data_IF_713781910527
#
_entry.id   IF_713781910527
#
_cell.length_a   1.000
_cell.length_b   1.000
_cell.length_c   1.000
_cell.angle_alpha   90.00
_cell.angle_beta   90.00
_cell.angle_gamma   90.00
#
_symmetry.space_group_name_H-M   'P 1'
#
loop_
_entity.id
_entity.type
_entity.pdbx_description
1 polymer ?
#
# COMPACT_ATOMS: atom_id res chain seq x y z
N UNK A 1 13.23 -28.99 11.24
CA UNK A 1 14.61 -28.52 10.94
C UNK A 1 14.80 -27.84 9.74
N UNK A 2 15.00 -28.00 8.44
CA UNK A 2 14.92 -27.38 7.65
C UNK A 2 14.63 -26.04 7.48
N UNK A 3 13.34 -25.42 7.55
CA UNK A 3 12.81 -24.33 7.33
C UNK A 3 13.67 -23.40 8.79
N UNK A 4 14.35 -23.44 9.40
CA UNK A 4 15.29 -23.03 10.02
C UNK A 4 16.41 -22.90 9.60
N UNK A 5 17.10 -23.55 8.74
CA UNK A 5 18.04 -23.65 8.15
C UNK A 5 17.99 -22.85 6.78
N UNK A 6 17.45 -22.46 5.98
CA UNK A 6 16.90 -21.63 5.17
C UNK A 6 16.59 -19.86 5.90
N UNK A 7 16.23 -20.07 6.79
CA UNK A 7 15.28 -18.40 7.96
C UNK A 7 16.80 -18.12 8.37
N UNK A 8 17.95 -19.03 8.85
CA UNK A 8 19.31 -18.40 9.26
C UNK A 8 19.86 -18.37 8.14
N UNK A 9 20.17 -19.19 7.18
CA UNK A 9 20.61 -18.55 5.48
C UNK A 9 20.31 -17.20 5.61
N UNK A 10 19.03 -16.78 5.46
CA UNK A 10 18.25 -15.35 5.07
C UNK A 10 18.93 -14.12 6.02
N UNK A 11 18.95 -14.97 7.16
CA UNK A 11 19.50 -13.72 8.27
C UNK A 11 20.52 -13.49 7.72
N UNK A 12 21.17 -14.93 7.56
CA UNK A 12 22.67 -13.94 7.36
C UNK A 12 23.38 -13.44 6.25
N UNK A 13 22.25 -13.58 5.07
CA UNK A 13 22.70 -13.42 3.57
C UNK A 13 22.56 -11.52 4.19
N UNK A 14 21.12 -10.97 4.68
CA UNK A 14 20.83 -9.46 4.92
C UNK A 14 21.69 -8.93 5.86
N UNK A 15 21.86 -9.59 6.99
CA UNK A 15 23.55 -9.34 7.72
C UNK A 15 24.60 -8.89 6.90
N UNK A 16 24.97 -9.88 6.32
CA UNK A 16 26.03 -9.83 5.13
C UNK A 16 26.10 -8.59 4.27
N UNK A 17 24.87 -8.27 3.51
CA UNK A 17 24.79 -7.27 2.71
C UNK A 17 24.68 -6.02 3.33
N UNK A 18 24.06 -5.74 4.68
CA UNK A 18 23.85 -4.84 5.61
C UNK A 18 25.15 -3.99 5.86
N UNK A 19 25.87 -5.69 6.59
CA UNK A 19 27.61 -4.96 6.63
C UNK A 19 28.81 -4.49 5.87
N UNK A 20 28.12 -4.85 4.80
CA UNK A 20 29.20 -4.71 3.62
C UNK A 20 28.98 -3.58 2.87
N UNK A 21 27.60 -3.15 3.00
CA UNK A 21 27.40 -1.47 2.13
C UNK A 21 27.30 -0.45 2.95
N UNK A 22 26.89 -0.90 4.41
CA UNK A 22 26.36 0.25 5.54
C UNK A 22 27.39 0.16 6.67
N UNK A 23 26.65 -0.31 7.61
CA UNK A 23 27.37 -0.78 8.63
C UNK A 23 26.56 -1.36 9.87
N UNK A 24 27.36 -2.14 11.20
CA UNK A 24 27.09 -2.81 12.12
C UNK A 24 25.47 -2.52 12.71
N UNK A 25 25.62 -0.96 12.87
CA UNK A 25 24.06 -0.08 13.46
C UNK A 25 23.14 -0.77 12.59
N UNK A 26 23.16 -0.67 11.58
CA UNK A 26 22.11 -0.93 10.48
C UNK A 26 21.38 -2.70 10.59
N UNK A 27 22.55 -3.36 11.07
CA UNK A 27 22.44 -5.20 11.12
C UNK A 27 21.99 -5.39 12.52
N UNK A 28 22.45 -4.13 13.48
CA UNK A 28 21.62 -4.34 15.07
C UNK A 28 19.82 -3.82 14.92
N UNK A 29 19.42 -3.07 14.25
CA UNK A 29 17.79 -2.68 13.48
C UNK A 29 17.43 -3.84 13.19
N UNK A 30 18.08 -4.27 12.06
CA UNK A 30 17.67 -5.66 11.28
C UNK A 30 17.61 -6.45 12.14
N UNK A 31 18.22 -7.04 13.05
CA UNK A 31 18.33 -8.19 14.17
C UNK A 31 17.06 -8.09 15.24
N UNK A 32 17.05 -6.57 15.40
CA UNK A 32 16.29 -6.01 16.60
C UNK A 32 14.97 -6.88 16.47
N UNK A 33 14.74 -6.23 15.47
CA UNK A 33 12.99 -6.30 14.26
C UNK A 33 12.68 -8.29 14.10
N UNK A 34 13.97 -8.73 13.29
CA UNK A 34 13.85 -10.21 13.46
C UNK A 34 13.49 -10.84 14.86
N UNK A 35 14.25 -10.20 15.85
CA UNK A 35 13.86 -11.06 17.03
C UNK A 35 12.54 -11.04 17.91
N UNK A 36 12.01 -9.25 17.58
CA UNK A 36 10.63 -8.88 17.79
C UNK A 36 9.39 -9.95 16.81
N UNK A 37 9.92 -10.07 16.10
CA UNK A 37 8.69 -10.83 15.39
C UNK A 37 8.67 -12.27 15.50
N UNK A 38 10.08 -12.96 15.87
CA UNK A 38 10.25 -14.16 17.01
C UNK A 38 9.50 -14.83 17.75
N UNK A 39 9.26 -13.58 18.84
CA UNK A 39 8.46 -13.87 20.39
C UNK A 39 6.91 -13.44 20.54
N UNK A 40 5.80 -13.63 19.32
CA UNK A 40 4.47 -13.62 19.57
C UNK A 40 4.07 -14.65 18.98
N UNK A 41 3.96 -15.44 20.16
CA UNK A 41 3.49 -17.34 20.09
C UNK A 41 2.59 -17.78 18.99
N UNK A 42 1.91 -17.18 18.34
CA UNK A 42 0.41 -17.58 17.71
C UNK A 42 0.71 -17.30 15.88
N UNK A 43 1.40 -15.42 15.45
CA UNK A 43 1.14 -15.20 13.94
C UNK A 43 2.89 -15.25 13.78
N UNK A 44 3.91 -15.65 13.90
CA UNK A 44 5.40 -14.92 14.17
C UNK A 44 6.14 -15.32 13.04
N UNK A 45 5.68 -16.61 12.83
CA UNK A 45 6.02 -17.19 11.45
C UNK A 45 5.58 -16.34 9.84
N UNK A 46 4.92 -16.05 9.75
CA UNK A 46 3.95 -15.22 8.89
C UNK A 46 5.08 -13.76 9.11
N UNK A 47 5.24 -12.80 10.34
CA UNK A 47 5.75 -11.92 10.79
C UNK A 47 6.97 -11.86 10.02
N UNK A 48 7.69 -12.91 10.20
CA UNK A 48 8.97 -12.71 10.55
C UNK A 48 9.44 -13.56 8.83
N UNK A 49 8.49 -13.95 8.25
CA UNK A 49 8.78 -14.46 6.97
C UNK A 49 8.58 -13.30 5.68
N UNK A 50 7.62 -12.62 6.32
CA UNK A 50 7.24 -10.94 5.61
C UNK A 50 8.58 -10.08 5.67
N UNK A 51 9.00 -10.07 7.05
CA UNK A 51 9.94 -9.05 7.34
C UNK A 51 11.08 -9.24 6.89
N UNK A 52 11.54 -10.75 6.83
CA UNK A 52 12.72 -10.96 6.06
C UNK A 52 12.68 -10.72 4.24
N UNK A 53 11.48 -11.07 3.90
CA UNK A 53 11.34 -10.77 2.65
C UNK A 53 11.07 -9.21 2.08
N UNK A 54 10.42 -8.08 3.07
CA UNK A 54 10.99 -6.65 2.84
C UNK A 54 12.47 -6.36 2.94
N UNK A 55 12.83 -6.89 3.88
CA UNK A 55 14.42 -6.93 4.20
C UNK A 55 15.20 -7.09 3.16
N UNK A 56 15.18 -7.83 2.79
CA UNK A 56 15.67 -8.61 1.03
C UNK A 56 15.49 -7.54 0.47
N UNK A 57 13.90 -6.75 0.07
CA UNK A 57 13.83 -6.34 -0.79
C UNK A 57 14.76 -4.78 -0.84
N UNK A 58 14.48 -4.48 0.19
CA UNK A 58 15.00 -2.77 1.03
C UNK A 58 16.44 -2.79 0.83
N UNK A 59 17.09 -3.93 1.80
CA UNK A 59 18.24 -3.97 1.50
C UNK A 59 19.18 -3.74 -0.05
N UNK A 60 18.22 -4.47 -0.67
CA UNK A 60 18.80 -4.13 -2.47
C UNK A 60 18.63 -3.26 -3.00
N UNK A 61 17.32 -2.24 -2.66
CA UNK A 61 17.12 -1.42 -3.02
C UNK A 61 17.87 0.06 -2.67
N UNK A 62 18.43 -0.13 -1.09
CA UNK A 62 19.18 0.68 -0.61
C UNK A 62 20.60 0.80 -1.57
N UNK A 63 20.95 -0.55 -1.50
CA UNK A 63 22.50 -1.01 -1.79
C UNK A 63 22.47 -0.19 -3.08
N UNK A 64 21.42 -0.30 -4.28
CA UNK A 64 21.27 0.36 -5.46
C UNK A 64 21.34 2.04 -5.40
N UNK A 65 20.48 2.47 -4.63
CA UNK A 65 20.92 4.06 -4.21
C UNK A 65 22.14 4.66 -3.56
N UNK A 66 22.68 3.48 -2.95
CA UNK A 66 24.03 3.98 -2.14
C UNK A 66 25.15 3.98 -2.98
N UNK A 67 24.88 3.38 -4.32
CA UNK A 67 25.97 2.69 -5.66
C UNK A 67 25.62 4.22 -6.63
N UNK A 68 24.47 4.72 -6.71
CA UNK A 68 24.32 5.68 -7.64
C UNK A 68 24.01 6.83 -6.77
N UNK A 69 23.78 7.56 -5.73
CA UNK A 69 23.75 8.70 -5.28
C UNK A 69 24.25 8.95 -3.98
N UNK A 70 25.19 7.89 -3.53
CA UNK A 70 25.81 7.79 -2.23
C UNK A 70 25.18 7.86 -1.10
N UNK A 71 23.71 7.80 -1.60
CA UNK A 71 23.01 7.82 0.30
C UNK A 71 21.98 6.47 -0.22
N UNK A 72 21.59 6.04 0.89
CA UNK A 72 20.55 5.26 1.00
C UNK A 72 19.24 5.39 0.35
N UNK A 73 18.76 6.66 0.34
CA UNK A 73 17.30 7.21 0.16
C UNK A 73 17.20 7.11 -1.57
N UNK A 74 15.65 7.03 -1.55
CA UNK A 74 15.45 6.96 -3.42
C UNK A 74 15.51 8.15 -3.88
N UNK A 75 15.64 8.22 -5.00
CA UNK A 75 16.21 9.59 -5.83
C UNK A 75 14.62 10.72 -5.93
N UNK A 76 13.94 10.32 -5.34
CA UNK A 76 12.32 11.37 -5.05
C UNK A 76 12.79 12.10 -3.72
N UNK A 77 11.99 13.02 -3.74
CA UNK A 77 12.10 13.51 -2.04
C UNK A 77 11.56 13.19 -1.40
N UNK A 78 10.43 12.21 -1.61
CA UNK A 78 9.75 11.69 -0.43
C UNK A 78 10.25 11.27 0.87
N UNK A 79 11.50 10.27 0.37
CA UNK A 79 12.25 9.62 1.10
C UNK A 79 13.28 10.13 2.05
N UNK A 80 13.80 11.36 1.52
CA UNK A 80 14.69 12.39 1.98
C UNK A 80 13.96 13.58 2.80
N UNK A 81 12.80 13.67 2.63
CA UNK A 81 11.77 14.59 3.34
C UNK A 81 11.56 13.80 4.51
N UNK A 82 11.08 12.81 4.67
CA UNK A 82 10.36 12.07 6.19
C UNK A 82 12.02 12.28 6.85
N UNK A 83 13.27 12.02 6.38
CA UNK A 83 14.62 11.62 7.03
C UNK A 83 14.58 12.92 7.43
N UNK A 84 15.07 14.01 6.80
CA UNK A 84 15.19 15.31 7.52
C UNK A 84 14.21 15.79 8.28
N UNK A 85 12.75 15.73 8.18
CA UNK A 85 12.32 16.49 8.96
C UNK A 85 12.35 15.52 10.55
N UNK A 86 12.58 13.82 10.62
CA UNK A 86 12.94 13.59 12.16
C UNK A 86 14.22 14.62 12.71
N UNK A 87 15.30 14.59 11.44
CA UNK A 87 16.64 15.22 12.39
C UNK A 87 16.07 16.46 12.57
N UNK A 88 15.26 17.46 11.63
CA UNK A 88 14.47 18.44 12.55
C UNK A 88 13.83 18.36 13.43
N UNK A 89 13.10 17.68 14.23
CA UNK A 89 12.14 17.69 15.06
C UNK A 89 12.74 16.93 16.10
N UNK A 90 14.30 16.17 16.24
CA UNK A 90 15.36 15.64 17.21
C UNK A 90 15.80 16.92 17.38
N UNK A 91 16.44 18.26 16.32
CA UNK A 91 16.92 19.42 16.78
C UNK A 91 15.31 20.82 17.79
N UNK A 92 14.75 20.42 17.33
CA UNK A 92 13.62 21.89 17.10
C UNK A 92 12.38 21.48 18.25
N UNK A 93 12.21 20.42 18.07
CA UNK A 93 10.98 19.40 18.55
C UNK A 93 9.48 19.64 18.26
N UNK A 94 9.53 20.88 17.39
CA UNK A 94 8.45 21.07 16.68
C UNK A 94 8.53 21.50 15.24
N UNK A 95 7.94 21.02 14.53
CA UNK A 95 8.44 21.07 12.51
C UNK A 95 7.13 21.18 11.96
N UNK A 96 6.79 22.29 11.35
CA UNK A 96 5.98 22.47 10.23
C UNK A 96 5.80 21.44 9.03
N UNK A 97 4.19 21.17 9.26
CA UNK A 97 3.77 19.99 8.15
C UNK A 97 4.40 18.74 8.38
N UNK A 98 5.03 18.59 9.37
CA UNK A 98 5.16 16.97 10.18
C UNK A 98 3.94 16.56 10.16
N UNK A 99 3.94 14.97 9.86
CA UNK A 99 2.71 14.29 10.68
C UNK A 99 3.23 13.09 11.50
N UNK A 100 2.42 12.50 12.43
CA UNK A 100 2.25 11.54 12.90
C UNK A 100 3.56 10.65 12.87
N UNK A 101 3.41 10.43 11.80
CA UNK A 101 4.70 9.18 10.79
C UNK A 101 6.07 10.13 11.51
N UNK A 102 6.35 11.30 11.13
CA UNK A 102 7.53 11.80 11.75
C UNK A 102 8.31 11.82 13.13
N UNK A 103 7.31 11.90 13.96
CA UNK A 103 6.89 11.62 15.53
C UNK A 103 6.98 10.23 15.93
N UNK A 104 6.71 9.06 15.09
CA UNK A 104 6.92 8.01 15.67
C UNK A 104 8.57 7.61 15.30
N UNK A 105 8.95 7.77 14.28
CA UNK A 105 10.35 7.49 13.60
C UNK A 105 10.89 8.30 14.84
N UNK A 106 10.88 9.80 14.85
CA UNK A 106 11.35 10.03 15.97
C UNK A 106 11.82 9.08 17.49
N UNK A 107 10.49 9.04 17.85
CA UNK A 107 10.75 8.06 19.02
C UNK A 107 11.48 6.83 19.28
N UNK A 108 11.27 6.20 18.22
CA UNK A 108 11.73 4.99 17.33
C UNK A 108 13.75 5.25 17.80
N UNK A 109 13.79 6.36 17.23
CA UNK A 109 15.49 6.84 17.36
C UNK A 109 15.94 7.26 18.93
N UNK A 110 14.76 8.09 18.94
CA UNK A 110 15.70 8.91 20.54
C UNK A 110 16.09 7.77 21.68
N UNK A 111 15.95 6.75 21.99
CA UNK A 111 16.96 5.81 22.61
C UNK A 111 18.72 5.69 22.15
N UNK A 112 19.13 6.19 21.13
CA UNK A 112 19.87 5.72 20.00
C UNK A 112 20.62 6.54 19.63
N UNK A 113 19.79 8.20 20.00
CA UNK A 113 20.55 9.51 19.07
C UNK A 113 21.54 9.89 19.54
N UNK A 114 22.18 9.23 20.86
CA UNK A 114 23.44 9.84 21.56
C UNK A 114 25.01 9.49 21.47
N UNK A 115 24.42 7.61 20.86
CA UNK A 115 25.06 6.92 20.70
C UNK A 115 25.40 6.36 19.14
N UNK A 116 25.34 6.84 18.20
CA UNK A 116 25.24 6.90 16.96
C UNK A 116 25.04 8.15 16.18
N UNK A 117 25.78 8.18 14.87
CA UNK A 117 25.00 9.25 14.10
C UNK A 117 23.76 9.09 13.25
N UNK A 118 23.20 9.99 13.01
CA UNK A 118 22.27 9.51 12.47
C UNK A 118 22.14 9.20 11.24
N UNK A 119 21.67 7.95 10.80
CA UNK A 119 21.88 8.09 8.95
C UNK A 119 20.03 7.36 8.82
N UNK A 120 19.89 7.58 7.49
CA UNK A 120 18.43 7.31 6.64
C UNK A 120 18.01 5.65 6.97
N UNK A 121 18.86 4.44 6.40
CA UNK A 121 19.20 3.03 7.11
C UNK A 121 18.92 2.86 7.48
N UNK A 122 18.94 3.07 9.32
CA UNK A 122 18.24 3.65 10.75
C UNK A 122 16.60 2.80 10.46
N UNK A 123 16.30 3.84 9.76
CA UNK A 123 14.67 3.87 9.59
C UNK A 123 13.83 2.74 8.81
N UNK A 124 14.70 2.36 7.79
CA UNK A 124 14.20 1.08 6.89
C UNK A 124 13.65 0.01 7.61
N UNK A 125 14.42 -0.38 8.35
CA UNK A 125 13.94 -1.97 9.28
C UNK A 125 12.55 -1.57 10.00
N UNK A 126 12.40 -0.68 10.22
CA UNK A 126 11.12 -0.50 11.11
C UNK A 126 10.07 0.11 10.24
N UNK A 127 10.40 0.38 8.69
CA UNK A 127 9.33 0.40 7.85
C UNK A 127 8.48 -0.82 7.59
N UNK A 128 9.82 -1.85 6.92
CA UNK A 128 9.88 -3.03 6.71
C UNK A 128 8.92 -3.94 7.90
N UNK A 129 9.35 -3.75 8.99
CA UNK A 129 8.83 -4.42 10.23
C UNK A 129 6.95 -4.03 9.86
N UNK A 130 6.82 -2.92 9.90
CA UNK A 130 5.52 -2.48 9.85
C UNK A 130 4.73 -3.05 8.26
N UNK A 131 5.23 -3.19 7.18
CA UNK A 131 4.79 -3.62 5.91
C UNK A 131 4.65 -5.49 6.60
N UNK A 132 5.13 -6.14 6.81
CA UNK A 132 5.40 -7.20 7.69
C UNK A 132 3.84 -7.71 8.63
N UNK A 133 3.18 -6.28 9.78
CA UNK A 133 2.63 -6.45 10.59
C UNK A 133 0.87 -6.24 9.45
N UNK A 134 1.28 -4.87 8.66
CA UNK A 134 0.34 -4.99 7.41
C UNK A 134 -0.44 -6.41 6.68
N UNK A 135 0.43 -6.97 6.50
CA UNK A 135 0.35 -8.16 5.62
C UNK A 135 -0.21 -9.42 6.55
N UNK A 136 0.12 -9.40 7.95
CA UNK A 136 -0.55 -10.37 8.43
C UNK A 136 -1.91 -9.77 8.81
N UNK A 137 -2.23 -8.52 9.39
CA UNK A 137 -3.62 -8.24 9.74
C UNK A 137 -4.85 -8.06 8.14
N UNK A 138 -3.74 -8.19 6.91
CA UNK A 138 -4.46 -8.44 5.62
C UNK A 138 -5.47 -9.71 5.53
N UNK A 139 -4.22 -10.89 6.09
CA UNK A 139 -4.70 -12.22 5.77
C UNK A 139 -5.94 -12.69 6.89
N UNK A 140 -5.45 -12.10 8.55
CA UNK A 140 -6.74 -12.17 9.40
C UNK A 140 -8.14 -11.98 8.45
N UNK A 141 -8.06 -10.52 8.15
CA UNK A 141 -8.96 -10.23 7.50
C UNK A 141 -9.89 -11.18 6.55
N UNK A 142 -8.82 -11.34 5.49
CA UNK A 142 -9.16 -11.87 4.33
C UNK A 142 -10.13 -14.05 5.46
N UNK A 143 -9.30 -14.02 6.17
CA UNK A 143 -9.86 -15.51 6.56
C UNK A 143 -10.71 -15.17 7.93
N UNK A 144 -11.19 -14.50 8.43
CA UNK A 144 -12.60 -13.85 8.69
C UNK A 144 -13.64 -14.18 7.75
N UNK A 145 -13.53 -13.60 6.66
CA UNK A 145 -14.80 -13.28 6.07
C UNK A 145 -14.79 -14.76 5.47
N UNK A 146 -13.64 -15.43 4.70
CA UNK A 146 -13.49 -16.79 3.71
C UNK A 146 -12.35 -17.65 4.05
N UNK A 147 -12.77 -17.78 5.67
CA UNK A 147 -11.61 -19.01 6.44
C UNK A 147 -11.23 -20.49 5.05
N UNK A 148 -9.52 -20.03 4.97
CA UNK A 148 -9.20 -21.26 4.30
C UNK A 148 -8.49 -22.00 5.02
N UNK A 149 -8.36 -23.18 5.42
CA UNK A 149 -7.24 -24.15 5.72
C UNK A 149 -6.56 -24.67 4.73
N UNK A 150 -6.56 -24.29 3.75
CA UNK A 150 -5.72 -24.87 2.61
C UNK A 150 -3.88 -24.24 2.60
N UNK A 151 -2.85 -25.06 3.02
CA UNK A 151 -1.66 -24.23 2.30
C UNK A 151 -1.50 -23.90 1.06
N UNK A 152 -1.84 -24.53 0.12
CA UNK A 152 -1.68 -23.59 -1.10
C UNK A 152 -2.18 -22.25 -1.37
N UNK A 153 -3.69 -22.21 -1.44
CA UNK A 153 -4.06 -21.32 -0.82
C UNK A 153 -3.92 -20.20 -0.53
N UNK A 154 -3.51 -20.71 0.47
CA UNK A 154 -2.43 -19.66 2.09
C UNK A 154 -1.36 -19.00 1.27
N UNK A 155 -0.51 -19.61 0.39
CA UNK A 155 0.28 -19.11 0.12
C UNK A 155 0.01 -18.25 -1.42
N UNK A 156 -0.62 -18.21 -1.83
CA UNK A 156 -1.32 -17.62 -3.51
C UNK A 156 -1.60 -16.37 -2.94
N UNK A 157 -2.46 -16.62 -1.52
CA UNK A 157 -3.03 -15.09 -0.89
C UNK A 157 -2.02 -14.43 -0.41
N UNK A 158 -1.06 -14.87 0.01
CA UNK A 158 0.15 -13.79 0.95
C UNK A 158 1.10 -13.43 -0.53
N UNK A 159 1.19 -14.38 -1.64
CA UNK A 159 2.14 -14.01 -2.92
C UNK A 159 1.25 -12.66 -3.65
N UNK A 160 -0.05 -12.70 -3.29
CA UNK A 160 -0.79 -11.36 -4.14
C UNK A 160 -0.47 -10.01 -3.66
N UNK A 161 -0.08 -9.76 -2.10
CA UNK A 161 0.32 -8.68 -1.50
C UNK A 161 1.77 -8.62 -1.82
N UNK A 162 2.43 -9.83 -1.17
CA UNK A 162 4.47 -9.89 -1.26
C UNK A 162 5.10 -9.11 -2.07
N UNK A 163 4.13 -9.66 -3.60
CA UNK A 163 4.65 -9.29 -4.46
C UNK A 163 4.43 -8.26 -5.34
N UNK A 164 3.34 -7.71 -5.11
CA UNK A 164 2.49 -6.58 -5.36
C UNK A 164 3.26 -5.36 -5.76
N UNK A 165 4.31 -4.96 -6.67
CA UNK A 165 5.00 -4.13 -6.80
C UNK A 165 4.87 -2.72 -6.32
N UNK A 166 4.00 -2.28 -6.21
CA UNK A 166 2.88 -0.89 -5.62
C UNK A 166 3.38 -1.25 -4.32
N UNK A 167 2.82 -2.10 -3.53
CA UNK A 167 3.08 -2.34 -2.06
C UNK A 167 4.03 -2.67 -1.78
N UNK A 168 5.15 -3.09 -2.51
CA UNK A 168 6.45 -3.25 -2.43
C UNK A 168 7.32 -2.30 -2.24
N UNK A 169 7.29 -1.68 -2.94
CA UNK A 169 7.90 -0.24 -3.22
C UNK A 169 7.13 0.68 -2.12
N UNK A 170 6.05 0.59 -1.69
CA UNK A 170 5.67 1.53 -0.57
C UNK A 170 6.11 1.08 0.65
N UNK A 171 6.58 -0.26 0.88
CA UNK A 171 6.95 -0.75 2.43
C UNK A 171 8.83 -0.41 2.50
N UNK A 172 9.20 -0.73 1.26
CA UNK A 172 10.40 -0.72 1.39
C UNK A 172 11.16 0.21 1.92
N UNK A 173 10.93 1.76 1.28
CA UNK A 173 10.85 3.11 1.38
C UNK A 173 10.59 4.18 2.71
N UNK A 174 11.17 5.06 3.15
CA UNK A 174 10.89 5.69 4.21
C UNK A 174 9.14 6.25 4.15
N UNK A 175 8.28 5.70 3.71
CA UNK A 175 7.00 6.25 3.36
C UNK A 175 6.33 5.81 4.33
N UNK A 176 4.96 7.37 5.09
CA UNK A 176 4.55 7.15 5.68
C UNK A 176 3.15 5.86 5.93
N UNK A 177 2.74 5.50 4.51
CA UNK A 177 2.04 4.89 3.60
C UNK A 177 1.95 3.45 4.82
N UNK A 178 2.83 2.66 5.10
CA UNK A 178 2.71 1.83 5.74
C UNK A 178 2.17 1.37 6.86
N UNK A 179 2.70 2.59 7.62
CA UNK A 179 2.20 2.99 9.21
C UNK A 179 0.65 3.31 9.06
N UNK A 180 0.24 3.76 8.00
CA UNK A 180 -1.26 4.30 7.23
C UNK A 180 -1.97 3.00 7.50
N UNK A 181 -1.50 1.70 6.23
CA UNK A 181 -2.21 0.95 6.25
C UNK A 181 -2.33 -0.30 7.58
N UNK A 182 -1.48 -0.11 8.14
CA UNK A 182 -1.01 -0.80 9.42
C UNK A 182 -2.62 -0.11 10.43
N UNK A 183 -2.95 1.05 10.66
CA UNK A 183 -3.82 1.76 11.77
C UNK A 183 -5.12 1.68 11.00
N UNK A 184 -5.05 1.40 9.18
CA UNK A 184 -6.36 1.36 8.30
C UNK A 184 -6.82 -0.26 8.95
N UNK A 185 -5.81 -1.10 8.40
CA UNK A 185 -6.07 -2.45 8.50
C UNK A 185 -6.36 -3.07 10.16
N UNK A 186 -6.18 -2.48 11.26
CA UNK A 186 -6.60 -2.87 12.17
C UNK A 186 -7.58 -1.51 12.78
N UNK A 187 -8.25 -0.75 12.43
CA UNK A 187 -9.62 0.32 11.81
C UNK A 187 -10.41 -0.88 11.42
N UNK A 188 -9.89 -1.75 10.46
CA UNK A 188 -11.07 -2.14 9.67
C UNK A 188 -11.58 -3.94 10.59
N UNK A 189 -10.28 -4.24 11.22
CA UNK A 189 -10.59 -5.84 11.23
C UNK A 189 -11.17 -5.69 13.16
N UNK A 190 -11.05 -4.32 14.01
CA UNK A 190 -11.75 -4.19 15.23
C UNK A 190 -13.54 -3.59 15.23
N UNK A 191 -13.45 -3.07 14.14
CA UNK A 191 -14.51 -2.64 13.64
C UNK A 191 -15.74 -3.87 13.47
N UNK A 192 -14.78 -5.05 12.55
CA UNK A 192 -15.67 -6.09 12.40
C UNK A 192 -15.92 -7.10 13.69
N UNK A 193 -14.84 -7.49 14.23
CA UNK A 193 -14.89 -7.67 16.21
C UNK A 193 -15.34 -6.82 16.78
N UNK A 194 -16.10 -5.99 16.62
CA UNK A 194 -17.28 -5.24 17.75
C UNK A 194 -16.74 -4.23 18.49
N UNK A 195 -15.05 -4.35 18.55
CA UNK A 195 -14.30 -3.42 19.34
C UNK A 195 -14.16 -2.24 18.56
N UNK A 196 -15.28 -1.34 19.12
CA UNK A 196 -15.81 -0.10 18.28
C UNK A 196 -14.79 1.16 18.61
N UNK A 197 -14.41 1.30 20.25
CA UNK A 197 -13.77 2.35 20.55
C UNK A 197 -12.44 2.10 20.36
N UNK A 198 -11.98 0.57 20.20
CA UNK A 198 -10.61 0.55 19.76
C UNK A 198 -10.57 1.00 17.95
N UNK A 199 -11.43 0.31 17.20
CA UNK A 199 -11.49 1.09 15.77
C UNK A 199 -11.73 2.71 15.70
N UNK A 200 -12.09 3.10 16.49
CA UNK A 200 -12.30 4.48 16.45
C UNK A 200 -10.46 5.45 16.59
N UNK A 201 -9.92 4.89 17.62
CA UNK A 201 -8.78 5.03 17.95
C UNK A 201 -7.81 5.29 16.83
N UNK A 202 -7.71 4.05 16.19
CA UNK A 202 -6.97 3.50 14.79
C UNK A 202 -7.80 4.58 13.37
N UNK A 203 -8.75 4.80 13.22
CA UNK A 203 -9.35 5.82 12.28
C UNK A 203 -8.62 7.18 12.73
N UNK A 204 -8.99 7.63 14.02
CA UNK A 204 -8.05 8.88 14.69
C UNK A 204 -6.51 8.71 14.11
N UNK A 205 -6.03 7.51 14.29
CA UNK A 205 -4.44 7.56 14.29
C UNK A 205 -4.14 7.60 12.51
N UNK A 206 -5.08 6.69 11.72
CA UNK A 206 -4.90 6.91 10.11
C UNK A 206 -4.89 8.37 9.74
N UNK A 207 -6.18 9.52 10.39
CA UNK A 207 -6.03 10.31 9.71
C UNK A 207 -5.10 11.29 10.35
N UNK A 208 -4.59 11.39 11.60
CA UNK A 208 -3.35 11.87 11.53
C UNK A 208 -1.79 11.64 10.49
N UNK A 209 -1.83 10.62 9.90
CA UNK A 209 -1.17 10.44 9.07
C UNK A 209 -1.61 10.55 7.51
N UNK A 210 -2.64 10.04 6.96
CA UNK A 210 -3.64 11.12 6.36
C UNK A 210 -5.35 10.97 6.27
N UNK A 211 -5.30 12.21 6.37
CA UNK A 211 -7.11 12.76 6.78
C UNK A 211 -7.88 12.02 5.60
N UNK A 212 -7.94 11.63 4.32
CA UNK A 212 -8.70 11.47 3.45
C UNK A 212 -8.71 9.58 3.91
N UNK A 213 -8.08 8.96 4.58
CA UNK A 213 -7.90 7.42 4.69
C UNK A 213 -7.85 7.62 6.27
N UNK A 214 -8.28 8.45 6.84
CA UNK A 214 -8.81 8.23 7.64
C UNK A 214 -10.48 8.20 7.82
N UNK A 215 -11.03 9.27 6.97
CA UNK A 215 -12.62 9.50 6.64
C UNK A 215 -13.08 8.37 6.51
N UNK A 216 -12.20 7.55 5.21
CA UNK A 216 -12.45 6.18 4.74
C UNK A 216 -13.04 5.23 5.43
N UNK A 217 -11.93 5.23 6.41
CA UNK A 217 -12.23 4.41 7.91
C UNK A 217 -13.26 4.30 9.07
N UNK A 218 -13.38 6.09 9.18
CA UNK A 218 -14.35 6.27 10.06
C UNK A 218 -15.49 6.05 9.32
N UNK A 219 -15.86 6.23 7.98
CA UNK A 219 -17.05 5.29 7.46
C UNK A 219 -17.47 4.09 7.53
N UNK A 220 -16.15 3.04 7.16
CA UNK A 220 -16.52 1.83 7.55
C UNK A 220 -16.76 1.48 8.42
N UNK A 221 -16.38 2.16 9.84
CA UNK A 221 -16.69 1.87 10.96
C UNK A 221 -17.74 1.73 11.31
N UNK A 222 -18.95 3.33 11.10
CA UNK A 222 -19.81 3.80 10.89
C UNK A 222 -21.44 2.74 10.45
N UNK A 223 -20.43 2.37 9.50
CA UNK A 223 -21.16 1.47 8.28
C UNK A 223 -21.75 0.32 9.48
N UNK A 224 -19.98 -0.02 9.49
CA UNK A 224 -20.14 -1.63 10.20
C UNK A 224 -21.13 -1.69 11.64
N UNK A 225 -20.96 -0.60 12.49
CA UNK A 225 -22.16 -0.18 13.09
C UNK A 225 -23.13 -0.73 13.19
N UNK A 226 -23.38 0.23 12.27
CA UNK A 226 -25.13 -0.09 12.11
C UNK A 226 -25.85 -1.41 11.38
N UNK A 227 -24.99 -1.93 10.82
CA UNK A 227 -25.29 -3.47 10.22
C UNK A 227 -24.81 -4.19 11.42
N UNK A 228 -24.14 -4.25 12.63
CA UNK A 228 -23.86 -5.41 13.15
C UNK A 228 -24.80 -4.93 14.53
N UNK A 229 -25.79 -3.62 14.33
CA UNK A 229 -26.87 -3.25 15.35
C UNK A 229 -28.12 -3.59 14.64
N UNK A 230 -27.94 -4.24 13.60
CA UNK A 230 -29.80 -4.42 12.94
C UNK A 230 -30.18 -3.81 12.49
N UNK A 231 -29.84 -1.94 12.99
CA UNK A 231 -30.56 -1.19 12.22
C UNK A 231 -30.87 -1.16 10.80
N UNK A 232 -30.20 -0.98 10.03
CA UNK A 232 -29.93 -1.72 8.45
C UNK A 232 -30.67 -3.06 8.44
N UNK A 233 -31.33 -3.29 8.03
CA UNK A 233 -32.18 -4.95 7.70
C UNK A 233 -32.18 -4.96 6.08
N UNK A 234 -31.95 -3.84 5.36
CA UNK A 234 -31.44 -4.27 3.90
C UNK A 234 -30.01 -3.33 2.88
N UNK A 235 -29.72 -3.78 2.38
CA UNK A 235 -28.68 -3.29 1.38
C UNK A 235 -29.21 -1.66 1.03
N UNK A 236 -30.20 -1.65 0.53
CA UNK A 236 -30.73 -0.64 0.14
C UNK A 236 -30.77 0.44 0.84
N UNK A 237 -30.86 -0.06 1.92
CA UNK A 237 -31.27 1.61 2.84
C UNK A 237 -29.90 2.04 3.47
N UNK A 238 -28.96 1.33 3.34
CA UNK A 238 -27.54 1.43 3.88
C UNK A 238 -26.88 2.60 2.42
N UNK A 239 -27.37 2.22 1.04
CA UNK A 239 -27.06 2.65 0.03
C UNK A 239 -27.38 4.30 0.14
N UNK A 240 -29.05 4.07 0.39
CA UNK A 240 -29.28 5.49 0.48
C UNK A 240 -29.14 6.61 1.47
N UNK A 241 -28.59 5.71 2.48
CA UNK A 241 -27.86 6.46 4.17
C UNK A 241 -26.09 7.08 3.23
N UNK A 242 -25.54 6.18 2.46
CA UNK A 242 -24.63 6.88 1.35
C UNK A 242 -24.66 7.48 0.64
N UNK A 243 -25.46 7.55 -0.56
CA UNK A 243 -25.66 8.83 -1.59
C UNK A 243 -26.38 9.95 -0.79
N UNK A 244 -27.17 9.25 0.32
CA UNK A 244 -28.04 10.99 1.22
C UNK A 244 -26.40 11.39 1.55
N UNK A 245 -25.55 10.83 2.42
CA UNK A 245 -24.45 11.34 2.62
C UNK A 245 -23.02 12.45 1.96
N UNK A 246 -22.98 11.30 0.33
CA UNK A 246 -22.56 11.96 -0.52
C UNK A 246 -23.24 13.26 -1.02
N UNK A 247 -24.31 13.35 -1.26
CA UNK A 247 -24.67 14.29 -1.83
C UNK A 247 -24.91 15.61 -0.75
N UNK A 248 -25.15 14.99 0.53
CA UNK A 248 -24.88 16.32 1.62
C UNK A 248 -23.45 16.37 1.11
N UNK A 249 -22.38 15.59 1.43
CA UNK A 249 -21.09 16.14 1.00
C UNK A 249 -20.81 17.33 -0.12
N UNK A 250 -21.40 17.03 -0.75
CA UNK A 250 -21.08 17.21 -2.37
C UNK A 250 -22.18 18.72 -2.15
N UNK A 251 -22.61 18.94 -1.94
CA UNK A 251 -23.77 20.52 -1.32
C UNK A 251 -22.60 21.07 -0.33
N UNK A 252 -22.50 20.40 0.86
CA UNK A 252 -21.87 21.31 1.18
C UNK A 252 -20.40 21.44 1.36
N UNK A 253 -19.69 20.80 0.04
CA UNK A 253 -18.92 21.27 -0.72
C UNK A 253 -18.78 22.64 -1.39
N UNK A 254 -20.09 22.40 -2.41
CA UNK A 254 -20.48 23.41 -2.91
C UNK A 254 -20.84 24.91 -2.61
N UNK A 255 -21.60 24.92 -0.98
CA UNK A 255 -22.11 25.81 -0.41
C UNK A 255 -20.88 26.06 0.86
N UNK A 256 -20.47 25.55 0.75
CA UNK A 256 -19.78 26.04 2.37
C UNK A 256 -18.04 25.66 2.13
N UNK A 257 -17.47 25.13 1.08
CA UNK A 257 -16.35 24.73 0.61
C UNK A 257 -15.49 23.91 1.76
N UNK A 258 -16.43 22.93 2.18
CA UNK A 258 -15.83 21.66 3.01
C UNK A 258 -14.54 21.59 2.83
N UNK A 259 -14.39 21.13 1.47
CA UNK A 259 -13.01 20.36 1.23
C UNK A 259 -11.77 21.07 1.38
N UNK A 260 -12.27 22.52 1.35
CA UNK A 260 -10.56 23.35 1.70
C UNK A 260 -10.66 23.21 3.55
N UNK A 261 -11.57 23.21 4.25
CA UNK A 261 -11.13 22.90 5.53
C UNK A 261 -11.11 21.44 5.60
N UNK A 262 -11.13 20.31 5.32
CA UNK A 262 -10.58 19.07 5.46
C UNK A 262 -9.22 19.31 4.81
N UNK A 263 -8.65 19.64 3.64
CA UNK A 263 -7.33 19.90 3.25
C UNK A 263 -6.61 20.60 4.06
N UNK A 264 -6.93 22.09 4.97
CA UNK A 264 -6.09 22.62 5.76
C UNK A 264 -5.77 21.63 6.86
N UNK A 265 -6.04 20.56 7.27
CA UNK A 265 -5.20 19.59 8.00
C UNK A 265 -4.50 18.76 7.25
N UNK A 266 -3.96 19.10 6.02
CA UNK A 266 -3.32 18.46 5.38
C UNK A 266 -2.37 18.80 4.72
N UNK A 267 -1.99 20.01 4.14
CA UNK A 267 -0.94 20.56 3.46
C UNK A 267 -0.74 22.51 3.56
N UNK A 268 0.28 22.97 3.47
CA UNK A 268 0.17 24.32 3.60
C UNK A 268 0.02 25.60 3.69
N UNK A 269 -0.33 26.53 4.40
CA UNK A 269 -1.58 27.38 4.60
C UNK A 269 -1.92 28.75 3.40
N UNK A 270 -1.15 28.55 2.06
CA UNK A 270 -0.56 29.47 1.40
C UNK A 270 -0.86 29.35 -0.08
N UNK A 271 -1.42 28.27 -0.45
CA UNK A 271 -1.86 27.82 -1.93
C UNK A 271 -3.24 27.35 -2.34
N UNK A 272 -3.92 26.73 -1.65
CA UNK A 272 -5.07 25.50 -1.31
C UNK A 272 -6.13 25.93 -1.50
N UNK A 273 -6.93 27.58 -2.19
CA UNK A 273 -7.76 27.55 -2.57
C UNK A 273 -8.90 27.11 -3.34
N UNK A 274 -8.66 25.88 -3.61
CA UNK A 274 -9.18 25.54 -5.65
C UNK A 274 -10.01 24.47 -4.45
N UNK A 275 -11.37 24.61 -5.27
CA UNK A 275 -12.16 23.58 -4.95
C UNK A 275 -12.26 21.91 -5.20
N UNK A 276 -12.88 20.99 -4.95
CA UNK A 276 -13.15 19.69 -5.02
C UNK A 276 -12.92 19.72 -6.68
N UNK A 277 -13.65 19.98 -7.93
CA UNK A 277 -13.36 20.15 -9.17
C UNK A 277 -12.28 20.71 -9.60
N UNK A 278 -11.85 21.87 -9.04
CA UNK A 278 -10.66 22.16 -9.58
C UNK A 278 -9.29 21.88 -8.93
N UNK A 279 -9.72 21.07 -7.94
CA UNK A 279 -8.26 20.16 -7.87
C UNK A 279 -8.44 18.92 -8.40
N UNK A 280 -9.67 18.37 -8.92
CA UNK A 280 -9.44 17.13 -9.44
C UNK A 280 -8.56 17.64 -10.82
N UNK A 281 -9.03 18.40 -11.72
CA UNK A 281 -8.18 19.08 -13.22
C UNK A 281 -6.84 19.34 -12.61
N UNK A 282 -6.40 20.26 -12.17
CA UNK A 282 -4.89 20.85 -11.20
C UNK A 282 -4.06 19.37 -11.02
N UNK A 283 -5.16 18.43 -10.58
CA UNK A 283 -3.98 16.93 -10.57
C UNK A 283 -3.89 16.68 -11.88
N UNK A 284 -5.43 15.91 -12.77
CA UNK A 284 -5.39 15.59 -13.83
C UNK A 284 -4.24 16.24 -14.08
N UNK A 285 -4.13 17.88 -14.67
CA UNK A 285 -3.03 18.34 -15.40
C UNK A 285 -1.54 18.27 -14.95
N UNK A 286 -1.18 17.90 -13.80
CA UNK A 286 0.00 17.76 -12.75
C UNK A 286 0.51 16.71 -13.54
N UNK A 287 -0.42 16.06 -13.62
CA UNK A 287 -0.16 14.12 -13.99
C UNK A 287 -0.06 14.19 -15.36
N UNK A 288 -0.79 15.09 -16.34
CA UNK A 288 -0.51 15.36 -17.79
C UNK A 288 0.97 15.65 -18.18
N UNK A 289 1.91 16.98 -16.92
CA UNK A 289 2.72 16.82 -17.40
C UNK A 289 4.17 15.93 -16.80
N UNK A 290 3.55 14.82 -16.13
CA UNK A 290 4.52 14.04 -15.00
C UNK A 290 4.94 13.11 -16.06
N UNK A 291 4.26 12.74 -17.16
CA UNK A 291 4.08 11.98 -18.26
C UNK A 291 4.86 10.38 -17.97
N UNK A 292 5.44 10.24 -17.06
CA UNK A 292 6.61 8.73 -17.09
C UNK A 292 5.68 7.85 -16.75
N UNK A 293 5.15 7.31 -15.99
CA UNK A 293 4.36 5.61 -15.43
C UNK A 293 3.20 5.59 -15.71
N UNK A 294 2.18 6.17 -16.16
CA UNK A 294 0.87 5.78 -15.86
C UNK A 294 0.30 6.09 -17.34
N UNK A 295 1.07 6.12 -18.70
CA UNK A 295 0.95 6.12 -19.52
C UNK A 295 0.13 5.62 -20.39
N UNK A 296 -0.48 4.24 -19.63
CA UNK A 296 -1.31 3.70 -20.46
C UNK A 296 -2.79 3.81 -20.19
N UNK A 297 -3.32 4.29 -18.73
CA UNK A 297 -4.25 4.42 -17.58
C UNK A 297 -4.08 6.31 -17.47
N UNK A 298 -3.84 6.66 -18.36
CA UNK A 298 -4.10 8.73 -18.37
C UNK A 298 -4.51 8.13 -19.90
N UNK A 299 -3.78 7.64 -21.08
CA UNK A 299 -4.25 7.53 -22.49
C UNK A 299 -6.09 7.11 -22.36
N UNK A 300 -6.24 6.62 -21.60
CA UNK A 300 -7.83 5.69 -21.40
C UNK A 300 -8.46 6.93 -20.52
N UNK A 301 -8.38 7.45 -20.17
CA UNK A 301 -9.06 8.92 -19.15
C UNK A 301 -9.10 9.79 -20.22
N UNK A 302 -7.93 9.92 -21.37
CA UNK A 302 -7.98 10.76 -21.63
C UNK A 302 -8.85 11.06 -23.33
N UNK A 303 -9.00 9.76 -23.36
CA UNK A 303 -10.09 8.94 -24.65
C UNK A 303 -11.03 9.54 -24.77
N UNK A 304 -12.12 10.18 -24.00
CA UNK A 304 -12.98 10.90 -24.04
C UNK A 304 -14.26 9.84 -24.55
N UNK A 305 -13.91 8.71 -24.56
CA UNK A 305 -14.63 7.72 -24.50
C UNK A 305 -15.35 6.74 -23.04
N UNK A 306 -16.59 6.77 -22.82
CA UNK A 306 -17.14 6.15 -21.84
C UNK A 306 -16.78 5.30 -20.89
N UNK A 307 -16.92 4.02 -22.29
CA UNK A 307 -16.01 2.55 -22.47
C UNK A 307 -15.01 2.60 -21.96
N UNK A 308 -13.74 3.33 -22.67
CA UNK A 308 -12.36 3.14 -22.08
C UNK A 308 -12.24 3.60 -20.71
N UNK A 309 -12.62 5.55 -20.28
CA UNK A 309 -13.30 5.88 -18.60
C UNK A 309 -13.24 4.89 -17.38
N UNK A 310 -14.30 4.16 -17.99
CA UNK A 310 -15.15 3.07 -17.39
C UNK A 310 -13.66 1.63 -17.16
N UNK A 311 -12.98 1.17 -18.28
CA UNK A 311 -11.56 0.07 -18.26
C UNK A 311 -10.85 0.48 -17.37
N UNK A 312 -10.84 2.04 -16.86
CA UNK A 312 -9.71 2.47 -16.40
C UNK A 312 -9.74 2.08 -14.77
N UNK A 313 -11.11 1.72 -14.30
CA UNK A 313 -11.15 1.19 -12.90
C UNK A 313 -10.27 -0.45 -12.97
N UNK A 314 -10.64 -1.40 -13.69
CA UNK A 314 -10.26 -2.57 -13.35
C UNK A 314 -8.63 -3.14 -13.91
N UNK A 315 -8.35 -1.90 -14.45
CA UNK A 315 -6.84 -2.00 -15.35
C UNK A 315 -5.73 -1.49 -14.11
N UNK A 316 -6.60 -0.46 -13.54
CA UNK A 316 -6.02 0.07 -12.62
C UNK A 316 -5.81 -0.85 -11.48
N UNK A 317 -6.54 -1.62 -11.19
CA UNK A 317 -6.53 -2.61 -9.55
C UNK A 317 -5.28 -3.66 -10.41
N UNK A 318 -4.74 -4.32 -11.53
CA UNK A 318 -3.85 -4.88 -12.00
C UNK A 318 -2.47 -4.47 -12.46
N UNK A 319 -2.17 -2.90 -12.17
CA UNK A 319 -0.84 -2.44 -12.96
C UNK A 319 -0.14 -2.36 -11.22
N UNK A 320 1.37 -2.06 -11.73
CA UNK A 320 1.73 -2.12 -12.97
C UNK A 320 1.77 -3.25 -13.57
N UNK A 321 0.87 -3.60 -15.23
CA UNK A 321 1.26 -3.96 -16.24
C UNK A 321 2.50 -3.56 -16.92
N UNK A 322 3.15 -2.86 -16.78
CA UNK A 322 4.18 -2.45 -17.83
C UNK A 322 5.55 -2.57 -16.93
N UNK A 323 7.03 -2.89 -17.55
CA UNK A 323 8.02 -3.39 -16.97
C UNK A 323 8.94 -1.78 -17.61
N UNK A 324 9.60 -1.24 -16.72
CA UNK A 324 9.65 -0.17 -17.02
C UNK A 324 11.49 -0.87 -16.55
N UNK A 325 12.22 0.47 -17.74
CA UNK A 325 13.69 -0.06 -17.73
C UNK A 325 14.34 -0.91 -16.70
N UNK A 326 15.79 -1.43 -17.02
CA UNK A 326 16.61 -1.56 -16.17
C UNK A 326 17.58 -0.38 -15.72
N UNK A 327 18.23 0.05 -16.47
CA UNK A 327 18.99 1.11 -16.24
C UNK A 327 17.74 2.80 -16.74
N UNK A 328 18.43 3.61 -15.68
CA UNK A 328 17.55 4.57 -15.85
C UNK A 328 18.95 5.82 -15.71
N UNK A 329 18.52 7.03 -16.30
CA UNK A 329 19.53 8.15 -16.33
C UNK A 329 17.95 9.31 -15.97
N UNK A 330 17.96 9.39 -14.52
CA UNK A 330 16.98 10.34 -14.46
C UNK A 330 18.20 11.21 -12.99
N UNK A 331 17.35 12.19 -12.54
CA UNK A 331 17.78 14.02 -12.04
C UNK A 331 17.47 13.38 -10.30
N UNK A 332 18.17 12.93 -9.61
CA UNK A 332 17.99 12.77 -8.40
C UNK A 332 17.38 14.03 -7.71
N UNK A 333 16.12 13.98 -6.98
CA UNK A 333 15.52 15.27 -6.45
C UNK A 333 16.37 14.96 -4.54
N UNK A 334 16.55 13.86 -4.09
CA UNK A 334 17.04 14.20 -3.02
C UNK A 334 18.53 15.20 -2.52
N UNK A 335 17.89 15.48 -1.28
CA UNK A 335 18.71 16.66 -0.27
C UNK A 335 18.60 17.63 -1.59
N UNK A 336 17.77 17.87 -2.09
CA UNK A 336 17.36 19.62 -3.08
C UNK A 336 18.34 19.91 -3.78
N UNK A 337 19.21 19.50 -4.16
CA UNK A 337 20.58 19.41 -5.26
C UNK A 337 20.16 18.33 -6.36
N UNK A 338 19.56 18.79 -7.26
CA UNK A 338 19.28 18.09 -8.69
C UNK A 338 20.60 17.46 -9.28
N UNK A 339 20.83 15.80 -9.04
CA UNK A 339 22.24 15.19 -9.83
C UNK A 339 21.69 14.00 -10.58
N UNK A 340 22.10 14.51 -12.23
CA UNK A 340 21.61 13.64 -13.23
C UNK A 340 22.77 11.82 -12.68
N UNK A 341 21.78 11.08 -12.45
CA UNK A 341 22.46 9.80 -12.07
C UNK A 341 22.15 8.96 -12.84
N UNK A 342 22.99 7.84 -13.05
CA UNK A 342 22.65 6.35 -14.10
C UNK A 342 22.56 5.41 -12.53
N UNK A 343 21.42 4.64 -12.38
CA UNK A 343 20.63 3.56 -11.66
C UNK A 343 20.08 2.22 -12.15
N UNK A 344 20.89 1.72 -11.23
CA UNK A 344 19.77 -0.14 -11.87
C UNK A 344 18.78 0.20 -11.07
N UNK A 345 17.31 0.26 -11.27
CA UNK A 345 16.52 -0.02 -11.12
C UNK A 345 15.93 -2.01 -10.21
N UNK A 346 16.35 -1.91 -9.50
CA UNK A 346 15.94 -3.42 -8.95
C UNK A 346 14.27 -3.58 -8.12
N UNK A 347 13.62 -2.52 -8.76
CA UNK A 347 11.97 -2.36 -8.67
C UNK A 347 11.90 -2.77 -9.70
N UNK A 348 12.43 -2.73 -11.01
CA UNK A 348 11.98 -3.88 -12.20
C UNK A 348 11.52 -5.67 -12.05
N UNK A 349 12.65 -5.72 -10.75
CA UNK A 349 12.55 -7.32 -10.77
C UNK A 349 10.95 -7.28 -9.91
N UNK A 350 10.71 -6.48 -8.87
CA UNK A 350 9.54 -6.56 -8.45
C UNK A 350 8.29 -6.26 -10.05
N UNK A 351 8.23 -5.33 -10.51
CA UNK A 351 7.42 -5.66 -11.84
C UNK A 351 7.26 -6.73 -12.41
N UNK A 352 8.37 -7.36 -12.64
CA UNK A 352 8.14 -8.34 -13.45
C UNK A 352 7.66 -9.44 -12.96
N UNK A 353 8.09 -9.84 -11.51
CA UNK A 353 7.40 -11.04 -10.58
C UNK A 353 6.17 -10.76 -10.19
N UNK A 354 5.50 -9.38 -10.05
CA UNK A 354 3.90 -8.80 -9.80
C UNK A 354 3.45 -9.36 -11.28
N UNK A 355 3.68 -9.14 -12.61
CA UNK A 355 3.26 -9.58 -13.56
C UNK A 355 2.82 -11.01 -13.91
N UNK A 356 3.86 -11.69 -12.82
CA UNK A 356 3.30 -13.20 -13.53
C UNK A 356 2.86 -13.88 -12.56
N UNK A 357 2.29 -13.15 -10.94
CA UNK A 357 1.46 -13.69 -9.96
C UNK A 357 -0.11 -13.13 -11.21
N UNK A 358 0.16 -12.49 -11.64
CA UNK A 358 -0.96 -11.88 -12.13
C UNK A 358 -1.41 -12.34 -13.40
N UNK A 359 -0.87 -12.71 -14.51
CA UNK A 359 -0.89 -14.06 -15.06
C UNK A 359 -1.95 -15.42 -14.80
N UNK A 360 -1.64 -15.69 -13.67
CA UNK A 360 -1.84 -16.82 -13.15
C UNK A 360 -3.04 -16.39 -12.39
N UNK A 361 -3.21 -15.15 -11.48
CA UNK A 361 -4.16 -14.82 -10.43
C UNK A 361 -5.22 -14.00 -11.02
N UNK A 362 -5.63 -13.19 -12.54
CA UNK A 362 -6.39 -12.15 -12.92
C UNK A 362 -7.62 -13.01 -12.59
N UNK A 363 -8.02 -13.97 -13.63
CA UNK A 363 -9.37 -14.78 -13.39
C UNK A 363 -9.83 -14.94 -12.10
N UNK A 364 -9.09 -15.73 -10.95
CA UNK A 364 -10.03 -16.10 -9.79
C UNK A 364 -10.09 -14.46 -8.83
N UNK A 365 -8.80 -14.00 -9.56
CA UNK A 365 -9.30 -12.49 -8.65
C UNK A 365 -10.62 -11.71 -8.80
N UNK A 366 -10.77 -11.58 -10.23
CA UNK A 366 -12.26 -10.85 -10.79
C UNK A 366 -13.55 -12.05 -10.37
N UNK A 367 -13.07 -12.89 -10.56
CA UNK A 367 -14.31 -13.68 -10.60
C UNK A 367 -14.37 -13.55 -8.86
N UNK A 368 -13.55 -13.71 -8.08
CA UNK A 368 -13.50 -13.53 -6.62
C UNK A 368 -14.35 -12.52 -6.11
N UNK A 369 -13.47 -11.02 -6.56
CA UNK A 369 -14.22 -9.70 -6.57
C UNK A 369 -15.93 -9.65 -7.24
N UNK A 370 -15.93 -10.55 -8.16
CA UNK A 370 -17.58 -10.19 -8.86
C UNK A 370 -18.41 -11.29 -7.90
N UNK A 371 -18.28 -12.47 -7.12
CA UNK A 371 -18.21 -13.07 -5.94
C UNK A 371 -18.98 -12.30 -4.33
N UNK A 372 -17.49 -11.07 -4.28
CA UNK A 372 -17.50 -10.67 -3.20
C UNK A 372 -18.53 -9.63 -3.03
N UNK A 373 -18.96 -8.96 -4.41
CA UNK A 373 -19.72 -7.95 -4.74
C UNK A 373 -21.08 -8.04 -4.48
N UNK A 374 -21.62 -9.32 -5.23
CA UNK A 374 -22.34 -9.87 -5.67
C UNK A 374 -22.88 -10.77 -4.33
N UNK A 375 -22.12 -10.87 -2.61
CA UNK A 375 -22.68 -11.70 -1.57
C UNK A 375 -23.70 -11.39 -1.00
N UNK A 376 -24.74 -11.98 -0.49
CA UNK A 376 -25.78 -11.62 0.01
C UNK A 376 -26.20 -11.30 1.35
N UNK A 377 -24.40 -11.42 2.39
CA UNK A 377 -24.62 -11.54 3.56
C UNK A 377 -24.46 -10.09 3.65
N UNK A 378 -25.19 -9.22 4.50
CA UNK A 378 -25.01 -7.54 5.11
C UNK A 378 -23.59 -7.23 5.33
N UNK A 379 -23.37 -8.23 6.18
CA UNK A 379 -22.05 -7.87 6.86
C UNK A 379 -20.75 -7.81 6.17
N UNK A 380 -21.22 -8.26 4.73
CA UNK A 380 -19.71 -8.41 3.90
C UNK A 380 -19.77 -6.59 3.18
N UNK A 381 -21.06 -6.11 3.49
CA UNK A 381 -21.42 -5.19 2.75
C UNK A 381 -20.88 -3.61 3.13
N UNK A 382 -20.35 -3.15 4.38
CA UNK A 382 -19.47 -2.12 4.71
C UNK A 382 -17.92 -2.53 3.78
N UNK A 383 -17.60 -3.75 3.95
CA UNK A 383 -16.41 -3.60 3.31
C UNK A 383 -16.27 -3.60 1.83
N UNK A 384 -17.44 -4.09 0.80
CA UNK A 384 -17.70 -4.00 -0.45
C UNK A 384 -17.74 -2.69 -0.87
N UNK A 385 -18.24 -1.79 -0.11
CA UNK A 385 -18.47 -0.20 -0.36
C UNK A 385 -16.91 0.25 0.11
N UNK A 386 -16.51 0.30 1.41
CA UNK A 386 -15.46 0.75 1.26
C UNK A 386 -14.49 0.55 -0.08
N UNK A 387 -13.94 -0.82 -0.40
CA UNK A 387 -13.03 -1.32 -1.10
C UNK A 387 -13.75 -0.31 -2.96
N UNK A 388 -14.97 -0.11 -3.16
CA UNK A 388 -15.72 0.71 -3.89
C UNK A 388 -15.28 1.88 -4.09
N UNK A 389 -15.48 2.84 -2.63
CA UNK A 389 -14.90 3.98 -2.83
C UNK A 389 -13.75 4.53 -2.68
N UNK A 390 -12.32 3.43 -2.16
CA UNK A 390 -11.00 4.06 -2.08
C UNK A 390 -11.09 3.14 -3.63
N UNK A 391 -11.44 2.54 -4.43
CA UNK A 391 -10.81 2.37 -5.72
C UNK A 391 -11.21 4.01 -6.25
N UNK A 392 -12.32 3.94 -6.89
CA UNK A 392 -12.77 5.26 -7.35
C UNK A 392 -11.85 6.70 -7.08
N UNK A 393 -11.45 6.69 -5.70
CA UNK A 393 -11.04 7.66 -5.13
C UNK A 393 -9.59 8.17 -5.78
N UNK A 394 -8.84 6.29 -4.96
CA UNK A 394 -7.49 6.40 -5.95
C UNK A 394 -7.42 6.83 -7.46
N UNK A 395 -8.49 6.05 -8.17
CA UNK A 395 -8.57 5.93 -9.49
C UNK A 395 -8.36 7.02 -10.43
N UNK A 396 -9.85 7.99 -9.81
CA UNK A 396 -10.02 9.20 -10.55
C UNK A 396 -9.37 10.49 -10.08
N UNK A 397 -9.20 10.77 -8.74
CA UNK A 397 -8.94 11.87 -7.83
C UNK A 397 -7.58 11.53 -7.48
N UNK A 398 -6.67 10.56 -7.41
CA UNK A 398 -5.32 10.76 -6.49
C UNK A 398 -4.54 10.71 -7.89
N UNK A 399 -4.84 9.53 -8.07
CA UNK A 399 -3.82 8.45 -9.60
C UNK A 399 -2.44 8.54 -8.98
N UNK A 400 -1.75 8.38 -8.18
CA UNK A 400 -0.85 8.21 -6.94
C UNK A 400 -1.00 6.68 -7.02
N UNK A 401 0.16 5.64 -7.47
CA UNK A 401 0.68 4.41 -7.41
C UNK A 401 0.88 4.06 -6.34
N UNK A 402 1.74 4.86 -5.04
CA UNK A 402 1.23 4.79 -3.84
C UNK A 402 -0.10 4.38 -3.08
N UNK A 403 -1.12 4.78 -3.46
CA UNK A 403 -2.21 5.22 -2.65
C UNK A 403 -2.70 3.88 -2.73
N UNK A 404 -2.68 3.28 -4.37
CA UNK A 404 -3.31 1.22 -4.63
C UNK A 404 -2.89 0.53 -3.56
N UNK A 405 -2.13 0.95 -2.60
CA UNK A 405 -1.81 -0.34 -1.10
C UNK A 405 -2.89 0.12 -0.33
N UNK A 406 -4.00 0.97 -0.42
CA UNK A 406 -5.42 1.00 0.44
C UNK A 406 -6.16 0.06 0.32
N UNK A 407 -6.10 -0.71 -1.42
CA UNK A 407 -7.15 -1.38 -2.05
C UNK A 407 -6.12 -2.96 -2.06
N UNK A 408 -4.91 -3.25 -2.01
CA UNK A 408 -4.26 -4.18 -2.12
C UNK A 408 -4.47 -4.81 -0.92
N UNK A 409 -4.30 -4.64 -0.12
CA UNK A 409 -4.93 -5.10 1.53
C UNK A 409 -6.14 -5.68 1.66
N UNK A 410 -7.17 -5.56 0.31
CA UNK A 410 -8.70 -6.49 0.30
C UNK A 410 -8.17 -7.31 -0.78
N UNK A 411 -6.51 -7.45 -1.87
CA UNK A 411 -6.70 -8.82 -2.61
C UNK A 411 -6.38 -10.47 -2.26
N UNK A 412 -6.02 -10.80 -0.40
CA UNK A 412 -6.03 -11.62 -0.38
C UNK A 412 -7.32 -12.19 0.01
N UNK A 413 -8.21 -11.31 0.18
CA UNK A 413 -10.09 -11.67 0.58
C UNK A 413 -10.19 -12.43 -0.36
N UNK A 414 -10.14 -11.43 -1.55
CA UNK A 414 -10.88 -11.74 -3.05
C UNK A 414 -10.73 -13.22 -3.18
N UNK A 415 -9.27 -13.02 -3.61
CA UNK A 415 -8.82 -14.69 -3.93
C UNK A 415 -9.31 -15.65 -2.97
N UNK A 416 -9.43 -15.46 -1.30
CA UNK A 416 -9.73 -16.26 -0.30
C UNK A 416 -11.70 -16.73 -1.14
N UNK A 417 -12.11 -15.53 -1.43
CA UNK A 417 -13.71 -15.68 -1.74
C UNK A 417 -13.35 -16.53 -2.99
N UNK A 418 -13.06 -16.41 -4.06
CA UNK A 418 -12.89 -17.02 -4.95
C UNK A 418 -12.49 -18.95 -4.95
N UNK A 419 -11.57 -19.42 -3.96
CA UNK A 419 -11.70 -20.16 -3.67
C UNK A 419 -12.46 -20.87 -3.05
N UNK A 420 -13.39 -20.31 -1.81
CA UNK A 420 -14.01 -20.53 -0.87
C UNK A 420 -15.18 -21.14 -1.86
N UNK A 421 -15.90 -20.79 -3.22
CA UNK A 421 -16.61 -21.21 -4.04
C UNK A 421 -16.21 -22.13 -4.93
N UNK A 422 -15.23 -21.42 -5.21
CA UNK A 422 -14.29 -22.89 -6.26
C UNK A 422 -12.88 -23.78 -5.38
N UNK A 423 -13.70 -24.67 -4.85
CA UNK A 423 -12.86 -25.84 -4.37
C UNK A 423 -11.17 -26.23 -6.02
N UNK A 424 -11.65 -26.46 -6.98
CA UNK A 424 -11.12 -26.88 -8.28
C UNK A 424 -11.30 -25.54 -9.21
N UNK A 425 -10.07 -25.10 -10.00
CA UNK A 425 -10.23 -24.18 -10.99
C UNK A 425 -11.10 -24.92 -12.15
N UNK A 426 -12.01 -24.59 -12.50
CA UNK A 426 -12.40 -24.99 -13.60
C UNK A 426 -11.74 -24.53 -14.51
N UNK A 427 -11.76 -25.65 -16.05
CA UNK A 427 -10.55 -26.05 -17.19
C UNK A 427 -10.51 -24.68 -18.17
N UNK A 428 -11.87 -23.96 -18.37
CA UNK A 428 -11.85 -22.99 -19.41
C UNK A 428 -10.79 -21.59 -18.61
N UNK A 429 -10.50 -21.49 -16.83
CA UNK A 429 -9.67 -20.62 -16.22
C UNK A 429 -8.26 -21.24 -16.74
N UNK A 430 -8.18 -22.37 -16.29
CA UNK A 430 -6.56 -22.85 -16.95
C UNK A 430 -6.26 -22.68 -18.62
N UNK A 431 -7.21 -22.84 -19.30
CA UNK A 431 -6.65 -22.43 -20.87
C UNK A 431 -6.88 -21.11 -20.96
N UNK A 432 -7.79 -20.21 -20.42
CA UNK A 432 -7.39 -18.73 -20.55
C UNK A 432 -6.42 -18.16 -19.60
N UNK A 433 -5.92 -18.68 -18.30
CA UNK A 433 -4.18 -18.08 -17.94
C UNK A 433 -3.42 -18.43 -18.87
N UNK A 434 -3.37 -19.94 -19.62
CA UNK A 434 -1.83 -19.99 -20.56
C UNK A 434 -2.09 -19.50 -21.45
N UNK A 435 -3.37 -18.86 -22.29
CA UNK A 435 -3.11 -18.03 -23.20
C UNK A 435 -3.05 -16.74 -23.25
N UNK A 436 -3.38 -15.86 -21.71
CA UNK A 436 -2.92 -14.42 -21.00
C UNK A 436 -1.69 -14.94 -20.71
N UNK A 437 -1.04 -15.93 -20.62
CA UNK A 437 0.65 -15.78 -20.43
C UNK A 437 1.70 -16.11 -21.13
N UNK A 438 0.71 -17.01 -22.37
CA UNK A 438 1.60 -16.52 -23.78
C UNK A 438 1.48 -15.20 -24.43
N UNK A 439 0.44 -14.72 -24.11
CA UNK A 439 0.46 -13.19 -24.58
C UNK A 439 1.65 -12.56 -24.22
N UNK A 440 1.35 -12.27 -22.99
CA UNK A 440 2.55 -11.29 -22.07
C UNK A 440 3.67 -11.93 -22.15
N UNK A 441 4.38 -13.24 -22.47
CA UNK A 441 5.48 -13.90 -23.15
C UNK A 441 5.58 -13.12 -24.22
N UNK A 442 5.09 -13.14 -25.32
CA UNK A 442 5.48 -12.61 -26.26
C UNK A 442 5.35 -10.98 -26.54
N UNK A 443 4.60 -10.48 -25.76
CA UNK A 443 4.79 -8.85 -25.06
C UNK A 443 6.31 -8.55 -24.81
N UNK A 444 6.68 -9.43 -23.59
CA UNK A 444 7.96 -9.45 -23.06
C UNK A 444 9.16 -9.63 -24.30
N UNK A 445 8.75 -10.97 -24.90
CA UNK A 445 9.71 -10.95 -25.80
C UNK A 445 10.06 -9.61 -27.01
N UNK A 446 9.00 -9.22 -27.36
CA UNK A 446 9.22 -8.35 -28.35
C UNK A 446 9.40 -6.64 -27.88
N UNK A 447 9.66 -6.70 -25.90
CA UNK A 447 10.24 -5.14 -25.92
C UNK A 447 11.31 -5.47 -25.07
N UNK A 448 11.96 -6.42 -24.81
CA UNK A 448 13.71 -6.52 -25.04
C UNK A 448 14.09 -6.57 -26.37
#
# INVERSE_FOLDING_TARGET
MVDNYFKLLFIAIISFLLGTFFDYQSIFFFLLFCYISSRNKSNNYLVLNCYLFYSFCGSTAAISYEISTGGSYTPYFDDWYYYDHVKQILEYYIVENSTLYEYVLTMYILPFQYFIPLKHIYFLPFNWFIGALVVNESIKLANHFYPNKNRSIYIISLALILFNANFTNGIVHLFRDGLMLLFLTKAINKAINKHYISSFVFCILTGFLRGANGLLALMFLFLQYFVNKQMIRKKNYVFIILTSLLALFLISDYLFDASKYIRSFSGNENNDTEGLVQSISERTDSFLEKGGDSSGIMKLYNSGNPIAISLMLPIYLVSPINIGPFIIIEDSLAENIPTTIIRFRIETIWEIINILIWTICIFPFFIGLYKFLTEKRIEYFPLAIYFIFTLILITYISMQHRHKMAFIIIYPLLYNCYKYYYKTNPKWIIILQVFISLLLLLYILSSL
#
